data_IF_953672282413
#
_entry.id   IF_953672282413
#
_cell.length_a   1.000
_cell.length_b   1.000
_cell.length_c   1.000
_cell.angle_alpha   90.00
_cell.angle_beta   90.00
_cell.angle_gamma   90.00
#
_symmetry.space_group_name_H-M   'P 1'
#
loop_
_entity.id
_entity.type
_entity.pdbx_description
1 polymer ?
#
# COMPACT_ATOMS: atom_id res chain seq x y z
N UNK A 1 22.23 3.68 19.79
CA UNK A 1 22.94 2.49 19.99
C UNK A 1 24.15 2.72 20.41
N UNK A 2 24.90 2.05 21.04
CA UNK A 2 26.10 2.31 21.25
C UNK A 2 27.29 1.16 20.78
N UNK A 3 28.57 1.38 20.52
CA UNK A 3 29.76 0.74 19.88
C UNK A 3 29.70 -0.49 21.18
N UNK A 4 30.28 -1.87 20.84
CA UNK A 4 29.91 -2.55 21.53
C UNK A 4 31.07 -2.70 22.11
N UNK A 5 30.95 -3.06 23.54
CA UNK A 5 31.78 -3.14 24.88
C UNK A 5 32.00 -1.80 25.23
N UNK A 6 31.24 -0.57 24.67
CA UNK A 6 31.79 0.70 25.12
C UNK A 6 30.17 1.55 25.42
N UNK A 7 30.44 3.18 26.07
CA UNK A 7 29.56 3.53 26.37
C UNK A 7 29.18 4.93 25.13
N UNK A 8 30.06 4.49 24.03
CA UNK A 8 30.27 5.52 22.97
C UNK A 8 28.66 5.48 22.17
N UNK A 9 28.38 6.47 21.88
CA UNK A 9 27.25 6.95 21.35
C UNK A 9 27.40 6.59 19.71
N UNK A 10 26.97 5.76 19.00
CA UNK A 10 27.15 5.62 17.40
C UNK A 10 26.36 6.69 16.30
N UNK A 11 27.12 7.34 15.60
CA UNK A 11 26.02 8.26 14.91
C UNK A 11 26.22 7.87 13.15
N UNK A 12 25.13 8.28 12.90
CA UNK A 12 25.04 7.82 11.43
C UNK A 12 26.14 8.72 10.32
N UNK A 13 26.81 7.91 9.63
CA UNK A 13 27.40 8.37 8.68
C UNK A 13 27.06 8.02 6.85
N UNK A 14 27.24 9.03 6.17
CA UNK A 14 26.83 8.96 4.41
C UNK A 14 28.41 8.60 3.86
N UNK A 15 28.35 7.87 3.20
CA UNK A 15 30.02 7.31 2.33
C UNK A 15 29.77 8.03 0.91
N UNK A 16 28.23 8.05 0.35
CA UNK A 16 28.12 8.39 -0.65
C UNK A 16 27.30 7.50 -1.70
N UNK A 17 26.86 5.97 -0.76
CA UNK A 17 26.24 5.09 -1.43
C UNK A 17 25.76 4.13 -0.14
N UNK A 18 25.95 3.95 0.92
CA UNK A 18 25.17 3.45 2.43
C UNK A 18 25.58 4.55 3.47
N UNK A 19 24.99 3.94 4.24
CA UNK A 19 24.25 4.72 5.67
C UNK A 19 24.91 4.24 6.44
N UNK A 20 26.51 4.46 7.58
CA UNK A 20 26.97 3.60 8.03
C UNK A 20 26.69 4.40 10.10
N UNK A 21 26.94 3.52 11.06
CA UNK A 21 26.75 4.04 12.40
C UNK A 21 28.20 3.79 12.83
N UNK A 22 29.11 4.77 13.15
CA UNK A 22 30.12 4.93 13.66
C UNK A 22 30.55 5.34 14.67
N UNK A 23 31.40 4.87 15.23
CA UNK A 23 32.20 5.52 16.73
C UNK A 23 33.68 6.09 16.13
N UNK A 24 33.74 7.59 16.44
CA UNK A 24 35.11 7.52 15.90
C UNK A 24 36.42 7.67 16.64
N UNK A 25 35.38 7.43 18.13
CA UNK A 25 36.68 7.18 19.56
C UNK A 25 36.99 5.61 19.26
N UNK A 26 36.22 5.10 19.30
CA UNK A 26 37.37 3.44 18.98
C UNK A 26 37.45 2.48 17.44
N UNK A 27 36.89 4.35 16.78
CA UNK A 27 37.09 3.14 15.29
C UNK A 27 36.01 2.26 14.93
N UNK A 28 35.40 1.86 15.66
CA UNK A 28 34.11 0.87 14.98
C UNK A 28 33.13 1.87 14.34
N UNK A 29 32.93 0.63 13.62
CA UNK A 29 31.76 1.39 12.08
C UNK A 29 30.87 0.15 11.90
N UNK A 30 29.79 -0.04 11.49
CA UNK A 30 28.93 -1.05 11.17
C UNK A 30 27.43 -0.80 9.60
N UNK A 31 27.65 -1.19 8.73
CA UNK A 31 26.63 -0.64 7.97
C UNK A 31 25.06 -0.56 8.48
N UNK A 32 24.27 0.25 8.68
CA UNK A 32 23.08 0.91 8.90
C UNK A 32 21.95 -0.21 8.54
N UNK A 33 21.42 -0.60 8.91
CA UNK A 33 19.99 -0.98 8.95
C UNK A 33 18.76 -0.25 8.38
N UNK A 34 19.00 0.95 8.54
CA UNK A 34 17.98 2.11 8.77
C UNK A 34 17.07 2.32 7.25
N UNK A 35 17.76 1.76 5.93
CA UNK A 35 16.80 1.32 4.91
C UNK A 35 16.18 -0.12 4.82
N UNK A 36 16.76 -0.60 5.55
CA UNK A 36 16.09 -2.09 5.25
C UNK A 36 14.52 -2.07 5.35
N UNK A 37 14.23 -2.62 4.89
CA UNK A 37 12.97 -2.62 5.06
C UNK A 37 12.14 -4.12 5.47
N UNK A 38 11.61 -4.11 6.56
CA UNK A 38 10.93 -5.53 7.06
C UNK A 38 9.84 -5.61 6.92
N UNK A 39 9.28 -6.61 6.34
CA UNK A 39 7.84 -7.35 5.82
C UNK A 39 7.27 -8.10 7.04
N UNK A 40 5.65 -7.79 7.24
CA UNK A 40 4.86 -8.36 7.85
C UNK A 40 3.37 -9.01 7.27
N UNK A 41 3.32 -10.02 7.31
CA UNK A 41 1.67 -10.70 6.96
C UNK A 41 0.90 -10.22 7.41
N UNK A 42 0.07 -9.32 6.12
CA UNK A 42 -1.31 -9.34 7.03
C UNK A 42 -2.22 -9.77 5.90
N UNK A 43 -3.68 -9.64 6.40
CA UNK A 43 -5.24 -9.63 5.35
C UNK A 43 -5.38 -8.01 5.57
N UNK A 44 -6.17 -7.25 4.46
CA UNK A 44 -6.68 -6.24 4.57
C UNK A 44 -7.91 -6.22 3.84
N UNK A 45 -9.18 -5.33 3.82
CA UNK A 45 -10.11 -5.13 2.98
C UNK A 45 -10.45 -3.38 2.75
N UNK A 46 -10.69 -3.28 1.95
CA UNK A 46 -11.08 -2.32 1.58
C UNK A 46 -12.22 -1.23 2.37
N UNK A 47 -11.51 -0.02 2.43
CA UNK A 47 -12.78 0.29 3.78
C UNK A 47 -12.64 2.04 2.81
N UNK A 48 -13.91 2.30 2.91
CA UNK A 48 -14.32 3.61 2.79
C UNK A 48 -15.55 4.57 3.59
N UNK A 49 -14.64 5.44 4.60
CA UNK A 49 -16.30 6.08 5.34
C UNK A 49 -17.27 6.59 4.70
N UNK A 50 -18.51 6.02 5.41
CA UNK A 50 -19.92 6.11 4.82
C UNK A 50 -20.11 7.64 4.27
N UNK A 51 -19.49 8.87 5.08
CA UNK A 51 -19.41 10.28 4.65
C UNK A 51 -18.96 10.15 3.34
N UNK A 52 -18.38 9.46 2.94
CA UNK A 52 -17.44 9.94 1.58
C UNK A 52 -18.34 8.80 0.47
N UNK A 53 -19.09 7.58 0.94
CA UNK A 53 -20.16 7.03 0.03
C UNK A 53 -21.02 7.78 -0.79
N UNK A 54 -21.24 8.26 -1.56
CA UNK A 54 -22.91 8.76 -1.98
C UNK A 54 -23.85 7.22 -2.83
N UNK A 55 -23.54 5.94 -1.80
CA UNK A 55 -24.34 4.84 -2.58
C UNK A 55 -23.39 4.02 -3.43
N UNK A 56 -23.74 3.50 -4.29
CA UNK A 56 -22.96 2.11 -4.68
C UNK A 56 -22.95 1.05 -4.45
N UNK A 57 -22.23 -0.17 -4.98
CA UNK A 57 -21.73 -1.33 -4.36
C UNK A 57 -21.04 -1.45 -2.88
N UNK A 58 -21.20 -2.34 -2.32
CA UNK A 58 -20.59 -2.04 -0.60
C UNK A 58 -18.80 -2.35 -1.53
N UNK A 59 -17.89 -2.14 -0.31
CA UNK A 59 -16.64 -2.99 -0.26
C UNK A 59 -16.73 -4.40 -0.12
N UNK A 60 -15.54 -5.20 -0.52
CA UNK A 60 -15.79 -6.72 -0.32
C UNK A 60 -14.47 -6.65 1.21
N UNK A 61 -15.08 -8.13 1.87
CA UNK A 61 -14.43 -8.06 3.00
C UNK A 61 -13.42 -9.32 2.97
N UNK A 62 -12.40 -9.40 3.35
CA UNK A 62 -11.43 -10.40 3.30
C UNK A 62 -11.04 -11.15 4.72
N UNK A 63 -12.06 -10.44 5.53
CA UNK A 63 -12.10 -10.77 6.73
C UNK A 63 -11.73 -12.46 7.00
N UNK A 64 -12.38 -12.65 5.81
CA UNK A 64 -12.28 -14.60 5.72
C UNK A 64 -10.99 -15.16 5.80
N UNK A 65 -10.16 -14.54 4.82
CA UNK A 65 -8.79 -14.85 4.78
C UNK A 65 -7.75 -14.48 5.76
N UNK A 66 -8.14 -14.07 6.95
CA UNK A 66 -7.37 -13.12 7.92
C UNK A 66 -6.36 -14.30 8.68
N UNK A 67 -6.89 -15.79 8.58
CA UNK A 67 -5.84 -16.60 9.11
C UNK A 67 -4.45 -17.17 7.97
N UNK A 68 -4.47 -16.49 7.15
CA UNK A 68 -3.70 -16.59 5.84
C UNK A 68 -2.52 -15.73 6.72
N UNK A 69 -2.36 -14.64 7.13
CA UNK A 69 -1.62 -14.08 7.76
C UNK A 69 -1.09 -14.14 8.89
N UNK A 70 -1.73 -15.33 9.74
CA UNK A 70 -0.99 -16.33 10.99
C UNK A 70 -0.76 -17.39 11.02
N UNK A 71 -0.49 -17.58 9.59
CA UNK A 71 0.58 -19.27 9.41
C UNK A 71 1.77 -18.60 8.49
N UNK A 72 2.16 -17.60 8.46
CA UNK A 72 3.51 -16.95 7.76
C UNK A 72 4.15 -16.65 8.85
N UNK A 73 5.60 -16.72 8.08
CA UNK A 73 6.88 -16.28 8.88
C UNK A 73 6.87 -14.62 8.94
N UNK A 74 7.31 -14.30 9.84
CA UNK A 74 7.49 -12.43 9.77
C UNK A 74 8.80 -12.36 9.38
N UNK A 75 9.91 -11.42 8.77
CA UNK A 75 11.21 -11.21 8.26
C UNK A 75 11.66 -9.86 9.61
N UNK A 76 10.77 -9.55 10.89
CA UNK A 76 11.21 -8.89 11.53
C UNK A 76 12.13 -9.82 12.01
N UNK A 77 13.75 -9.18 12.71
CA UNK A 77 14.87 -9.57 13.07
C UNK A 77 15.11 -9.29 14.49
N UNK A 78 14.18 -8.35 14.96
CA UNK A 78 14.41 -8.14 16.72
C UNK A 78 12.71 -9.40 17.56
N UNK A 79 13.39 -10.00 18.82
CA UNK A 79 12.28 -10.11 19.82
C UNK A 79 11.74 -9.23 20.10
N UNK A 80 10.77 -9.01 19.77
CA UNK A 80 9.31 -8.17 20.26
C UNK A 80 8.58 -8.82 21.17
N UNK A 81 8.28 -8.13 22.15
CA UNK A 81 7.27 -8.28 23.55
C UNK A 81 5.62 -7.66 22.95
N UNK A 82 5.05 -8.49 22.50
CA UNK A 82 3.68 -7.90 22.47
C UNK A 82 2.80 -7.45 23.42
N UNK A 83 2.45 -6.58 23.92
CA UNK A 83 1.96 -5.52 24.53
C UNK A 83 0.60 -4.91 24.38
N UNK A 84 0.10 -4.69 23.21
CA UNK A 84 -1.01 -4.81 22.33
C UNK A 84 -1.40 -5.53 21.08
N UNK A 85 -3.04 -6.49 21.80
CA UNK A 85 -3.17 -6.81 20.63
C UNK A 85 -4.77 -6.15 20.35
N UNK A 86 -4.61 -5.64 18.94
CA UNK A 86 -5.94 -4.77 18.25
C UNK A 86 -6.55 -5.61 17.05
N UNK A 87 -7.98 -6.00 17.21
CA UNK A 87 -8.40 -6.71 16.24
C UNK A 87 -9.45 -5.89 15.75
N UNK A 88 -9.63 -5.72 14.35
CA UNK A 88 -10.28 -5.27 12.92
C UNK A 88 -10.28 -3.43 12.84
N UNK A 89 -8.76 -3.48 13.16
CA UNK A 89 -8.32 -1.97 13.14
C UNK A 89 -8.93 -1.53 11.72
N UNK A 90 -9.23 0.14 11.57
CA UNK A 90 -9.54 0.69 10.39
C UNK A 90 -8.60 1.63 10.06
N UNK A 91 -7.81 1.87 9.20
CA UNK A 91 -6.63 2.67 8.73
C UNK A 91 -7.33 3.77 8.00
N UNK A 92 -6.85 5.15 7.99
CA UNK A 92 -7.52 6.16 6.97
C UNK A 92 -6.35 6.93 6.44
N UNK A 93 -5.89 7.15 5.33
CA UNK A 93 -4.40 7.97 5.53
C UNK A 93 -5.15 8.90 4.39
N UNK A 94 -5.03 9.72 4.82
CA UNK A 94 -5.15 11.21 3.56
C UNK A 94 -4.00 12.07 3.52
N UNK A 95 -4.50 12.72 1.81
CA UNK A 95 -3.77 13.46 1.45
C UNK A 95 -4.55 14.56 0.80
N UNK A 96 -4.04 15.66 0.10
CA UNK A 96 -4.51 16.59 -0.27
C UNK A 96 -3.62 17.24 -1.80
N UNK A 97 -3.95 16.52 -2.59
CA UNK A 97 -3.49 16.66 -4.25
C UNK A 97 -4.25 17.63 -4.74
N UNK A 98 -3.52 19.09 -5.28
CA UNK A 98 -4.18 20.23 -6.36
C UNK A 98 -4.91 20.03 -7.58
N UNK A 99 -5.62 19.38 -7.78
CA UNK A 99 -6.65 18.99 -8.70
C UNK A 99 -7.66 19.12 -8.44
N UNK A 100 -8.35 19.72 -9.65
CA UNK A 100 -9.64 20.39 -10.38
C UNK A 100 -10.61 18.99 -10.58
N UNK A 101 -11.99 19.34 -11.09
CA UNK A 101 -12.84 18.61 -11.44
C UNK A 101 -12.59 18.23 -12.77
N UNK A 102 -11.50 18.86 -14.15
CA UNK A 102 -10.90 18.71 -15.16
C UNK A 102 -10.03 16.82 -15.04
N UNK A 103 -8.97 17.54 -14.22
CA UNK A 103 -8.36 15.95 -13.55
C UNK A 103 -8.98 14.56 -13.32
N UNK A 104 -10.62 15.46 -12.87
CA UNK A 104 -10.89 13.89 -12.06
C UNK A 104 -11.93 13.42 -13.04
N UNK A 105 -12.35 14.19 -14.25
CA UNK A 105 -12.94 13.94 -15.48
C UNK A 105 -11.98 13.16 -16.00
N UNK A 106 -10.86 12.99 -16.28
CA UNK A 106 -9.87 12.54 -17.02
C UNK A 106 -9.41 11.41 -15.89
N UNK A 107 -9.28 11.10 -14.56
CA UNK A 107 -9.29 10.43 -14.14
C UNK A 107 -10.64 9.02 -14.06
N UNK A 108 -11.60 9.86 -14.40
CA UNK A 108 -12.84 8.77 -14.14
C UNK A 108 -12.96 7.96 -15.69
N UNK A 109 -12.40 8.76 -17.18
CA UNK A 109 -12.29 8.08 -18.44
C UNK A 109 -11.51 7.22 -18.35
N UNK A 110 -9.85 7.54 -17.71
CA UNK A 110 -9.52 6.54 -17.40
C UNK A 110 -9.68 5.19 -16.88
N UNK A 111 -10.14 5.26 -15.68
CA UNK A 111 -10.51 4.59 -15.15
C UNK A 111 -11.69 3.55 -15.54
N UNK A 112 -12.48 3.95 -16.70
CA UNK A 112 -13.61 3.40 -16.99
C UNK A 112 -14.95 3.45 -16.63
N UNK A 113 -15.07 4.90 -16.12
CA UNK A 113 -16.19 4.76 -15.00
C UNK A 113 -17.42 5.12 -15.85
N UNK A 114 -17.06 5.29 -16.59
CA UNK A 114 -18.42 5.49 -17.46
C UNK A 114 -18.47 4.65 -18.59
N UNK A 115 -18.19 3.68 -18.44
CA UNK A 115 -17.85 2.29 -19.37
C UNK A 115 -18.79 1.70 -18.80
N UNK A 116 -19.68 0.58 -19.79
CA UNK A 116 -20.34 -0.81 -19.60
C UNK A 116 -19.47 -1.86 -18.76
N UNK A 117 -17.82 -1.26 -18.94
CA UNK A 117 -16.85 -2.35 -18.30
C UNK A 117 -15.93 -1.34 -17.58
N UNK A 118 -16.66 -1.09 -16.02
CA UNK A 118 -16.12 -0.45 -15.06
C UNK A 118 -14.37 -0.70 -14.68
N UNK A 119 -13.38 -0.44 -14.24
CA UNK A 119 -12.43 -0.79 -14.04
C UNK A 119 -11.84 -1.83 -14.50
N UNK A 120 -11.19 -3.07 -13.53
CA UNK A 120 -9.78 -3.52 -14.30
C UNK A 120 -9.03 -3.53 -14.08
N UNK A 121 -7.81 -4.75 -14.82
CA UNK A 121 -6.48 -4.57 -14.34
C UNK A 121 -6.09 -3.16 -14.88
N UNK A 122 -4.85 -2.20 -14.09
CA UNK A 122 -4.42 -1.13 -14.44
C UNK A 122 -2.56 -1.35 -14.49
N UNK A 123 -2.01 -1.13 -15.70
CA UNK A 123 -0.44 -1.24 -15.95
C UNK A 123 -0.05 -0.15 -16.42
N UNK A 124 1.11 0.39 -16.07
CA UNK A 124 2.10 1.63 -16.34
C UNK A 124 2.83 1.31 -17.72
N UNK A 125 2.43 -0.13 -17.81
CA UNK A 125 3.27 -0.31 -19.23
C UNK A 125 2.58 -0.04 -20.79
N UNK A 126 3.57 0.01 -21.42
CA UNK A 126 2.80 0.41 -22.90
C UNK A 126 3.47 -0.64 -23.58
N UNK A 127 1.83 -1.06 -24.07
CA UNK A 127 2.05 -2.29 -25.49
C UNK A 127 2.64 -1.94 -26.68
N UNK A 128 3.95 -2.18 -27.11
CA UNK A 128 4.73 -1.60 -27.87
C UNK A 128 4.54 -2.57 -29.32
N UNK A 129 3.86 -4.06 -29.30
CA UNK A 129 3.32 -4.66 -30.00
C UNK A 129 1.68 -4.56 -30.98
N UNK A 130 1.72 -3.55 -31.30
CA UNK A 130 0.49 -3.29 -32.54
C UNK A 130 -0.27 -4.39 -32.91
N UNK A 131 0.72 -5.33 -33.33
CA UNK A 131 -0.15 -6.68 -34.36
C UNK A 131 -0.58 -7.60 -33.73
N UNK A 132 0.09 -7.86 -32.01
CA UNK A 132 -0.43 -8.76 -31.01
C UNK A 132 -1.89 -9.08 -30.77
N UNK A 133 -2.89 -9.80 -30.42
CA UNK A 133 -3.91 -9.76 -30.10
C UNK A 133 -3.94 -9.62 -28.33
N UNK A 134 -2.85 -10.11 -28.10
CA UNK A 134 -2.79 -10.45 -26.34
C UNK A 134 -1.69 -9.39 -25.77
N UNK A 135 -2.25 -8.89 -24.71
CA UNK A 135 -1.41 -8.02 -23.78
C UNK A 135 -0.86 -9.44 -22.67
N UNK A 136 0.96 -9.77 -22.01
CA UNK A 136 0.93 -10.15 -21.16
C UNK A 136 1.94 -9.48 -20.22
N UNK A 137 1.40 -9.55 -19.17
CA UNK A 137 2.03 -8.02 -18.45
C UNK A 137 2.14 -9.30 -16.63
N UNK A 138 2.90 -9.21 -16.19
CA UNK A 138 3.53 -10.19 -14.90
C UNK A 138 2.93 -9.90 -14.03
N UNK A 139 2.77 -10.34 -13.25
CA UNK A 139 2.11 -10.42 -11.88
C UNK A 139 2.43 -9.30 -11.02
N UNK A 140 1.55 -8.79 -10.79
CA UNK A 140 1.51 -7.49 -9.83
C UNK A 140 0.61 -6.12 -9.92
N UNK A 141 -0.09 -6.32 -11.10
CA UNK A 141 -0.82 -5.26 -11.46
C UNK A 141 -1.97 -4.76 -10.12
N UNK A 142 -2.48 -3.79 -9.87
CA UNK A 142 -3.61 -3.64 -9.51
C UNK A 142 -4.57 -3.33 -9.82
N UNK A 143 -5.84 -4.42 -9.43
CA UNK A 143 -7.16 -4.55 -10.16
C UNK A 143 -8.25 -3.10 -9.31
N UNK A 144 -8.84 -2.42 -9.84
CA UNK A 144 -9.50 -1.42 -9.50
C UNK A 144 -10.65 -1.82 -9.90
N UNK A 145 -12.10 -1.95 -9.07
CA UNK A 145 -13.17 -1.99 -8.95
C UNK A 145 -14.31 -0.94 -8.51
N UNK A 146 -15.06 0.02 -9.70
CA UNK A 146 -15.35 1.03 -9.06
C UNK A 146 -16.79 0.59 -7.67
N UNK A 147 -16.77 1.49 -7.18
CA UNK A 147 -17.94 1.54 -6.31
C UNK A 147 -19.09 2.58 -6.54
N UNK A 148 -18.69 3.98 -6.89
CA UNK A 148 -19.54 4.81 -7.19
C UNK A 148 -18.62 6.14 -7.52
N UNK A 149 -19.40 6.75 -8.50
CA UNK A 149 -18.71 8.02 -9.33
C UNK A 149 -19.19 9.11 -9.46
N UNK A 150 -19.14 10.80 -9.63
CA UNK A 150 -19.78 11.68 -9.90
C UNK A 150 -18.65 12.30 -11.20
N UNK A 151 -19.09 12.43 -12.36
CA UNK A 151 -18.01 12.55 -13.18
C UNK A 151 -17.34 13.83 -12.87
N UNK A 152 -17.88 14.38 -12.47
CA UNK A 152 -16.83 16.26 -12.39
C UNK A 152 -16.50 16.52 -10.80
N UNK A 153 -16.82 15.19 -9.77
CA UNK A 153 -17.21 15.28 -8.89
C UNK A 153 -16.36 14.38 -7.22
N UNK A 154 -16.30 13.30 -7.23
CA UNK A 154 -15.98 12.23 -7.04
C UNK A 154 -15.89 10.90 -7.66
N UNK A 155 -15.09 9.97 -7.12
CA UNK A 155 -14.72 8.35 -7.63
C UNK A 155 -14.34 8.34 -6.08
N UNK A 156 -15.18 6.84 -6.03
CA UNK A 156 -14.67 5.96 -5.03
C UNK A 156 -14.63 4.67 -5.63
N UNK A 157 -13.50 3.73 -5.29
CA UNK A 157 -13.21 2.47 -5.95
C UNK A 157 -12.75 1.53 -5.02
N UNK A 158 -12.18 0.24 -4.82
CA UNK A 158 -11.13 -0.66 -4.68
C UNK A 158 -10.28 -1.03 -5.64
N UNK A 159 -9.06 -0.86 -4.86
CA UNK A 159 -7.59 -1.46 -5.42
C UNK A 159 -7.61 -2.55 -4.61
N UNK A 160 -7.17 -3.53 -5.38
CA UNK A 160 -6.87 -4.42 -5.01
C UNK A 160 -5.14 -5.09 -5.39
N UNK A 161 -4.33 -5.04 -4.84
CA UNK A 161 -2.76 -5.07 -5.05
C UNK A 161 -2.02 -6.54 -4.58
N UNK A 162 -1.85 -6.93 -5.93
CA UNK A 162 -1.23 -8.42 -6.53
C UNK A 162 -0.01 -8.15 -6.56
N UNK A 163 1.10 -7.49 -5.92
CA UNK A 163 2.60 -6.79 -5.54
C UNK A 163 2.71 -8.80 -5.28
N UNK A 164 3.77 -9.27 -5.58
CA UNK A 164 4.54 -10.76 -5.20
C UNK A 164 5.47 -10.05 -4.23
N UNK A 165 5.10 -10.79 -3.05
CA UNK A 165 5.92 -10.87 -2.06
C UNK A 165 6.71 -12.12 -1.79
N UNK A 166 8.11 -11.50 -0.72
CA UNK A 166 8.99 -12.67 -0.85
C UNK A 166 8.51 -14.12 -0.23
N UNK A 167 9.23 -14.96 -0.06
CA UNK A 167 8.84 -16.39 -0.05
C UNK A 167 8.33 -16.20 1.43
N UNK A 168 7.25 -17.04 2.08
CA UNK A 168 6.66 -17.25 3.29
C UNK A 168 5.95 -15.82 3.91
N UNK A 169 6.12 -14.32 2.98
CA UNK A 169 5.25 -13.75 4.03
C UNK A 169 3.94 -13.58 3.27
N UNK A 170 2.98 -13.59 3.41
CA UNK A 170 1.47 -13.05 2.69
C UNK A 170 0.85 -12.14 3.18
N UNK A 171 0.75 -10.98 2.34
CA UNK A 171 -0.19 -9.65 1.56
C UNK A 171 -1.44 -9.75 1.61
N UNK A 172 -2.60 -10.11 1.88
CA UNK A 172 -4.16 -9.55 0.80
C UNK A 172 -3.85 -7.98 0.99
N UNK A 173 -3.96 -7.35 0.20
CA UNK A 173 -3.64 -5.86 0.08
C UNK A 173 -5.00 -5.45 -0.74
N UNK A 174 -6.29 -5.03 -0.01
CA UNK A 174 -7.23 -4.38 -0.95
C UNK A 174 -7.36 -3.07 -0.01
N UNK A 175 -7.69 -2.00 -0.58
CA UNK A 175 -8.01 -0.77 -0.68
C UNK A 175 -8.78 0.34 -0.98
N UNK A 176 -9.50 0.73 -0.30
CA UNK A 176 -11.09 1.61 -0.74
C UNK A 176 -10.21 3.49 -1.01
N UNK A 177 -10.32 3.76 -1.81
CA UNK A 177 -10.08 4.91 -2.14
C UNK A 177 -11.13 5.95 -2.74
N UNK A 178 -11.08 7.15 -2.55
CA UNK A 178 -12.04 8.24 -2.24
C UNK A 178 -11.19 9.21 -2.91
N UNK A 179 -11.35 9.74 -4.09
CA UNK A 179 -10.55 11.09 -4.48
C UNK A 179 -11.88 11.75 -4.88
N UNK A 180 -11.78 13.07 -4.13
CA UNK A 180 -13.00 14.23 -4.66
C UNK A 180 -12.23 15.45 -5.67
N UNK A 181 -12.89 15.87 -6.34
CA UNK A 181 -12.44 17.00 -7.36
C UNK A 181 -11.91 18.67 -6.16
N UNK A 182 -12.37 18.39 -4.93
CA UNK A 182 -11.54 19.70 -3.79
C UNK A 182 -9.98 19.29 -4.00
N UNK A 183 -9.83 18.40 -4.48
CA UNK A 183 -8.15 17.80 -3.93
C UNK A 183 -7.85 16.81 -3.25
N UNK A 184 -9.21 16.27 -2.51
CA UNK A 184 -8.58 15.26 -0.95
C UNK A 184 -8.70 14.59 -1.60
N UNK A 185 -7.92 13.35 -1.24
CA UNK A 185 -7.45 11.65 -1.36
C UNK A 185 -7.82 11.13 0.15
N UNK A 186 -8.74 9.91 0.25
CA UNK A 186 -8.40 9.08 0.97
C UNK A 186 -8.22 7.36 0.52
N UNK A 187 -7.57 6.85 1.24
CA UNK A 187 -7.02 5.76 1.23
C UNK A 187 -7.43 5.00 2.46
N UNK A 188 -8.36 3.81 2.59
CA UNK A 188 -8.57 3.66 3.67
C UNK A 188 -8.83 2.17 3.55
N UNK A 189 -8.31 1.05 4.39
CA UNK A 189 -8.01 -0.51 4.90
C UNK A 189 -8.41 -0.87 6.32
N UNK A 190 -9.55 -1.76 6.21
CA UNK A 190 -9.68 -2.33 7.52
C UNK A 190 -8.62 -3.60 7.80
N UNK A 191 -7.80 -3.93 8.70
CA UNK A 191 -6.58 -4.27 8.77
C UNK A 191 -7.11 -5.70 9.96
N UNK A 192 -6.56 -6.77 9.72
CA UNK A 192 -6.79 -8.34 10.27
C UNK A 192 -5.34 -8.31 10.53
N UNK A 193 -5.16 -9.26 11.63
CA UNK A 193 -3.76 -9.21 12.25
C UNK A 193 -3.97 -10.25 12.94
N UNK A 194 -3.24 -11.34 13.22
CA UNK A 194 -3.11 -12.34 14.45
C UNK A 194 -3.34 -11.57 15.88
#
# INVERSE_FOLDING_TARGET
AYAPGTRNLLRVDWDGHEYWLVDADSGYRRVSSVTETETVSYVSSAYVPQCLRRGGRPTLSNAHRAHECGLSDSTIKDQLDEIISLNSVSLIVSEFIPFGANQLVQLNCNLGSTERVQGGFFTSLVDTNSTGTQIAVEPGLTSVNILDFALTNHVNFEADIHYPEAPGVVQVETFGCSLTATGSCFYGMQVYTK
#
